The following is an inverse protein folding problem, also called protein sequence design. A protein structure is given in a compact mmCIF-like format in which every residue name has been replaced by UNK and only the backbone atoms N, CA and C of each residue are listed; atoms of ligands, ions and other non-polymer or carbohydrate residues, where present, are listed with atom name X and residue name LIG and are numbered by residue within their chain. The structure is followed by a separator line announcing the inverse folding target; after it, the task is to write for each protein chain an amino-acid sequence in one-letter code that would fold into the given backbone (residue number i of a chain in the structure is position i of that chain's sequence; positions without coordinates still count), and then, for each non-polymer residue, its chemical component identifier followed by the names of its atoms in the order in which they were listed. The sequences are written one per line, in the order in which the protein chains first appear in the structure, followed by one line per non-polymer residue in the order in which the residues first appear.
data_IF_819973547589
#
_entry.id   IF_819973547589
#
_cell.length_a   1.000
_cell.length_b   1.000
_cell.length_c   1.000
_cell.angle_alpha   90.00
_cell.angle_beta   90.00
_cell.angle_gamma   90.00
#
_symmetry.space_group_name_H-M   'P 1'
#
loop_
_entity.id
_entity.type
_entity.pdbx_description
1 polymer ?
#
# COMPACT_ATOMS: atom_id res chain seq x y z
N UNK A 1 0.52 -5.08 0.75
CA UNK A 1 0.49 -3.61 -0.67
C UNK A 1 1.51 -4.24 -1.64
N UNK A 2 0.82 -4.27 -2.43
CA UNK A 2 1.29 -4.36 -3.88
C UNK A 2 1.43 -2.69 -4.75
N UNK A 3 2.48 -2.79 -5.10
CA UNK A 3 3.02 -1.58 -6.35
C UNK A 3 3.50 -1.86 -7.88
N UNK A 4 3.12 -1.38 -8.74
CA UNK A 4 3.60 -1.39 -9.71
C UNK A 4 5.44 -0.74 -9.91
N UNK A 5 5.33 0.47 -9.21
CA UNK A 5 6.72 1.20 -8.95
C UNK A 5 6.84 1.64 -7.62
N UNK A 6 7.88 0.69 -7.39
CA UNK A 6 8.55 0.94 -5.88
C UNK A 6 9.29 2.61 -5.58
N UNK A 7 9.88 2.95 -6.54
CA UNK A 7 10.79 4.01 -6.54
C UNK A 7 9.71 5.38 -6.75
N UNK A 8 8.89 5.39 -7.68
CA UNK A 8 7.78 6.21 -8.13
C UNK A 8 7.03 6.58 -7.04
N UNK A 9 6.26 5.68 -6.12
CA UNK A 9 5.17 5.34 -5.94
C UNK A 9 5.29 5.12 -4.10
N UNK A 10 6.31 4.76 -3.62
CA UNK A 10 6.46 4.21 -2.16
C UNK A 10 6.25 5.31 -1.28
N UNK A 11 6.81 6.11 -1.68
CA UNK A 11 7.22 7.87 -0.67
C UNK A 11 5.73 8.70 -0.91
N UNK A 12 4.85 8.65 -1.75
CA UNK A 12 3.48 8.98 -1.86
C UNK A 12 2.30 8.42 -0.69
N UNK A 13 2.71 6.92 -1.13
CA UNK A 13 1.97 6.25 -0.42
C UNK A 13 1.82 6.05 1.20
N UNK A 14 3.01 5.94 1.72
CA UNK A 14 3.85 6.05 2.99
C UNK A 14 3.37 7.40 3.50
N UNK A 15 3.13 8.68 2.82
CA UNK A 15 2.45 9.82 3.65
C UNK A 15 0.72 9.57 3.69
N UNK A 16 0.33 9.11 2.37
CA UNK A 16 -1.09 9.13 2.45
C UNK A 16 -1.31 7.68 3.73
N UNK A 17 -1.01 6.98 3.52
CA UNK A 17 -1.27 5.46 4.31
C UNK A 17 -0.93 5.74 6.06
N UNK A 18 0.15 6.57 6.48
CA UNK A 18 0.35 7.37 7.55
C UNK A 18 -0.79 8.34 8.51
N UNK A 19 -1.50 9.02 7.31
CA UNK A 19 -2.94 9.78 7.53
C UNK A 19 -3.78 9.03 7.91
N UNK A 20 -4.04 7.86 7.41
CA UNK A 20 -5.33 7.16 7.93
C UNK A 20 -4.84 5.85 8.75
N UNK A 21 -3.80 5.46 9.01
CA UNK A 21 -3.49 4.36 9.84
C UNK A 21 -2.52 5.16 11.28
N UNK A 22 -2.53 6.41 11.28
CA UNK A 22 -1.46 6.73 12.52
C UNK A 22 -1.71 6.53 13.82
N UNK A 23 -2.94 5.56 14.58
CA UNK A 23 -2.92 5.69 15.21
C UNK A 23 -3.61 3.72 15.93
N UNK A 24 -3.83 3.10 14.89
CA UNK A 24 -4.08 1.23 14.19
C UNK A 24 -2.65 0.94 14.00
N UNK A 25 -1.86 1.82 13.38
CA UNK A 25 -0.26 1.30 13.14
C UNK A 25 -0.39 -0.48 12.78
N UNK A 26 -1.69 -0.76 11.81
CA UNK A 26 -1.36 -2.44 11.07
C UNK A 26 0.05 -2.52 10.46
N UNK A 27 0.28 -3.88 11.25
CA UNK A 27 1.32 -4.89 10.51
C UNK A 27 0.82 -4.81 9.58
N UNK A 28 1.89 -4.81 8.16
CA UNK A 28 1.74 -4.36 6.92
C UNK A 28 3.02 -5.07 5.91
N UNK A 29 2.87 -5.46 4.95
CA UNK A 29 3.90 -6.00 3.93
C UNK A 29 3.77 -5.29 2.40
N UNK A 30 4.93 -4.80 2.07
CA UNK A 30 5.25 -4.15 0.95
C UNK A 30 6.07 -4.69 0.24
N UNK A 31 5.23 -5.18 -1.55
CA UNK A 31 6.13 -5.54 -2.04
C UNK A 31 6.10 -5.25 -3.81
N UNK A 32 7.03 -5.06 -4.56
CA UNK A 32 6.64 -4.59 -6.03
C UNK A 32 6.66 -5.57 -6.80
N UNK A 33 5.33 -5.57 -8.21
CA UNK A 33 4.77 -6.47 -8.74
C UNK A 33 4.83 -5.81 -10.22
N UNK A 34 4.95 -6.79 -10.94
CA UNK A 34 5.20 -6.70 -12.38
C UNK A 34 3.98 -5.96 -12.91
N UNK A 35 2.24 -6.04 -12.44
CA UNK A 35 1.63 -5.94 -13.12
C UNK A 35 -0.29 -6.27 -12.15
N UNK A 36 -0.80 -5.54 -12.30
CA UNK A 36 -2.15 -5.52 -11.63
C UNK A 36 -3.27 -5.38 -12.55
N UNK A 37 -4.17 -6.00 -11.97
CA UNK A 37 -5.65 -6.37 -12.78
C UNK A 37 -5.80 -5.60 -13.47
N UNK A 38 -6.06 -3.78 -13.46
CA UNK A 38 -6.32 -3.31 -14.42
C UNK A 38 -5.29 -2.18 -14.25
N UNK A 39 -5.32 -1.13 -14.86
CA UNK A 39 -4.32 -0.50 -15.16
C UNK A 39 -4.04 1.00 -13.71
N UNK A 40 -3.70 0.44 -12.37
CA UNK A 40 -4.06 0.55 -11.09
C UNK A 40 -2.51 1.23 -10.86
N UNK A 41 -1.91 1.69 -9.97
CA UNK A 41 -0.49 1.72 -9.27
C UNK A 41 -0.47 1.40 -7.80
N UNK A 42 -1.14 0.58 -7.40
CA UNK A 42 -1.14 0.49 -6.05
C UNK A 42 -2.36 -0.13 -5.67
N UNK A 43 -2.38 -1.56 -5.11
CA UNK A 43 -3.20 -2.75 -4.73
C UNK A 43 -3.36 -2.75 -2.97
N UNK A 44 -3.95 -2.47 -1.99
CA UNK A 44 -3.97 -2.44 -0.86
C UNK A 44 -5.39 -3.55 -0.08
N UNK A 45 -4.73 -4.49 0.53
CA UNK A 45 -5.74 -5.49 1.18
C UNK A 45 -5.68 -5.53 2.60
N UNK A 46 -6.52 -5.69 3.19
CA UNK A 46 -6.38 -5.37 4.90
C UNK A 46 -7.57 -6.44 5.49
N UNK A 47 -7.30 -7.08 6.72
CA UNK A 47 -7.49 -8.42 7.52
C UNK A 47 -7.61 -7.67 8.78
N UNK A 48 -8.80 -7.31 9.72
CA UNK A 48 -9.17 -6.34 10.31
C UNK A 48 -10.39 -7.54 11.26
N UNK A 49 -10.35 -7.24 12.30
CA UNK A 49 -10.97 -7.89 13.50
C UNK A 49 -12.21 -7.17 14.36
N UNK A 50 -13.34 -7.14 14.39
CA UNK A 50 -14.58 -6.44 14.95
C UNK A 50 -14.65 -6.80 16.10
#
# INVERSE_FOLDING_TARGET
VFLIDMERDFPGYNEVYSRYFAEILPARTTVAVDALPTSIAIELKVIAKV
#
